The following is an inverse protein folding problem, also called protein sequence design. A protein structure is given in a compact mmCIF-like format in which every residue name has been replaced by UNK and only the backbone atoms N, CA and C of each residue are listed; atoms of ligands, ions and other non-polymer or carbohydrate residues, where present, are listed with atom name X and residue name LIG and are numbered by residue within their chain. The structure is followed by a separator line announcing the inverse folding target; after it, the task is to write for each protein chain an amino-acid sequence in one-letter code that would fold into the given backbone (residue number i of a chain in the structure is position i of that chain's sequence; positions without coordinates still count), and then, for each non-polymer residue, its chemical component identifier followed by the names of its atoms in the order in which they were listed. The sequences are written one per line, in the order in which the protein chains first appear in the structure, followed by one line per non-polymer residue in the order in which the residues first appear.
data_IF_819926554438
#
_entry.id   IF_819926554438
#
_cell.length_a   1.000
_cell.length_b   1.000
_cell.length_c   1.000
_cell.angle_alpha   90.00
_cell.angle_beta   90.00
_cell.angle_gamma   90.00
#
_symmetry.space_group_name_H-M   'P 1'
#
loop_
_entity.id
_entity.type
_entity.pdbx_description
1 polymer ?
#
# COMPACT_ATOMS: atom_id res chain seq x y z
N UNK A 1 26.93 16.32 25.69
CA UNK A 1 25.80 15.54 25.86
C UNK A 1 24.89 16.20 25.27
N UNK A 2 23.91 16.68 24.44
CA UNK A 2 22.86 17.27 23.68
C UNK A 2 22.21 16.21 23.02
N UNK A 3 21.09 16.13 23.61
CA UNK A 3 19.72 15.25 23.24
C UNK A 3 19.27 16.07 21.82
N UNK A 4 19.22 15.26 20.51
CA UNK A 4 18.56 15.57 19.66
C UNK A 4 17.10 15.64 19.15
N UNK A 5 17.04 16.69 18.84
CA UNK A 5 15.31 16.67 18.37
C UNK A 5 14.89 15.69 17.37
N UNK A 6 13.86 14.88 17.99
CA UNK A 6 12.92 14.72 16.59
C UNK A 6 11.70 14.66 16.31
N UNK A 7 11.81 15.13 15.40
CA UNK A 7 10.72 16.29 14.50
C UNK A 7 9.52 14.72 13.88
N UNK A 8 8.37 14.82 15.36
CA UNK A 8 7.30 14.21 14.92
C UNK A 8 6.44 14.95 13.68
N UNK A 9 5.82 14.90 12.45
CA UNK A 9 5.00 15.51 11.99
C UNK A 9 3.51 14.69 12.88
N UNK A 10 3.13 15.48 13.23
CA UNK A 10 1.73 15.27 13.86
C UNK A 10 0.71 15.77 12.57
N UNK A 11 0.40 14.26 12.13
CA UNK A 11 -1.12 14.99 11.12
C UNK A 11 -2.37 14.57 12.24
N UNK A 12 -3.10 15.88 12.56
CA UNK A 12 -4.17 16.54 13.19
C UNK A 12 -5.33 15.60 12.36
N UNK A 13 -6.08 15.14 13.44
CA UNK A 13 -7.63 15.22 13.77
C UNK A 13 -8.71 15.44 12.82
N UNK A 14 -9.42 14.01 12.78
CA UNK A 14 -10.75 13.66 12.29
C UNK A 14 -11.46 13.67 13.45
N UNK A 15 -12.25 14.56 13.78
CA UNK A 15 -13.32 14.39 14.64
C UNK A 15 -14.68 14.04 14.23
N UNK A 16 -15.14 12.93 14.87
CA UNK A 16 -16.52 12.10 14.67
C UNK A 16 -17.80 12.84 14.66
N UNK A 17 -18.57 12.95 13.43
CA UNK A 17 -20.20 13.40 13.90
C UNK A 17 -20.77 11.73 13.71
N UNK A 18 -21.57 11.64 14.81
CA UNK A 18 -22.41 10.84 15.29
C UNK A 18 -23.73 11.40 14.97
N UNK A 19 -24.18 10.60 14.03
CA UNK A 19 -25.38 10.55 13.41
C UNK A 19 -26.44 8.99 14.08
N UNK A 20 -27.18 9.64 14.99
CA UNK A 20 -28.15 8.57 15.60
C UNK A 20 -29.62 8.48 14.58
N UNK A 21 -29.71 7.24 13.98
CA UNK A 21 -30.68 7.22 14.05
C UNK A 21 -31.31 5.32 13.64
N UNK A 22 -32.71 5.14 13.43
CA UNK A 22 -33.18 4.12 14.74
C UNK A 22 -33.46 2.86 14.61
N UNK A 23 -33.22 1.40 15.56
CA UNK A 23 -33.59 0.35 14.87
C UNK A 23 -34.80 -0.39 14.52
N UNK A 24 -35.00 -0.56 13.53
CA UNK A 24 -36.00 -1.97 12.81
C UNK A 24 -35.81 -3.35 12.81
N UNK A 25 -36.25 -4.03 13.82
CA UNK A 25 -35.98 -5.52 13.35
C UNK A 25 -37.14 -6.25 12.09
N UNK A 26 -36.63 -6.73 11.20
CA UNK A 26 -36.89 -7.96 11.20
C UNK A 26 -36.40 -8.45 9.90
N UNK A 27 -35.72 -9.68 9.57
CA UNK A 27 -35.63 -10.48 8.16
C UNK A 27 -36.03 -10.88 7.04
N UNK A 28 -35.87 -10.49 5.79
CA UNK A 28 -35.72 -11.39 4.86
C UNK A 28 -34.62 -11.59 3.47
N UNK A 29 -34.54 -13.13 3.36
CA UNK A 29 -32.63 -12.71 3.12
C UNK A 29 -32.97 -13.03 1.30
N UNK A 30 -32.90 -12.26 0.38
CA UNK A 30 -31.91 -12.66 -0.84
C UNK A 30 -30.51 -12.24 -0.95
N UNK A 31 -29.96 -13.24 -0.51
CA UNK A 31 -27.88 -12.99 -0.79
C UNK A 31 -27.84 -12.27 -1.75
N UNK A 32 -27.68 -10.79 -2.01
CA UNK A 32 -26.91 -10.19 -2.94
C UNK A 32 -25.14 -10.96 -2.76
N UNK A 33 -24.88 -12.02 -3.94
CA UNK A 33 -23.44 -11.98 -4.47
C UNK A 33 -23.00 -10.82 -4.27
N UNK A 34 -22.74 -9.97 -3.10
CA UNK A 34 -21.91 -8.86 -3.67
C UNK A 34 -20.56 -9.69 -4.16
N UNK A 35 -20.98 -9.66 -5.07
CA UNK A 35 -19.43 -9.54 -5.88
C UNK A 35 -18.89 -8.21 -5.51
N UNK A 36 -18.10 -8.59 -4.58
CA UNK A 36 -16.98 -7.40 -4.02
C UNK A 36 -16.08 -7.32 -4.90
N UNK A 37 -15.55 -6.35 -5.85
CA UNK A 37 -14.56 -6.65 -7.03
C UNK A 37 -13.43 -7.12 -6.45
N UNK A 38 -12.78 -8.39 -6.54
CA UNK A 38 -11.69 -8.91 -5.78
C UNK A 38 -10.59 -7.97 -5.60
N UNK A 39 -10.26 -7.26 -4.97
CA UNK A 39 -8.62 -6.06 -5.09
C UNK A 39 -7.89 -7.31 -6.00
N UNK A 40 -7.16 -6.77 -7.35
CA UNK A 40 -6.43 -7.45 -7.62
C UNK A 40 -5.45 -6.31 -7.64
N UNK A 41 -4.85 -6.74 -6.24
CA UNK A 41 -3.93 -6.30 -5.93
C UNK A 41 -2.41 -6.70 -6.90
N UNK A 42 -1.89 -5.61 -7.64
CA UNK A 42 -0.55 -5.32 -8.41
C UNK A 42 0.31 -4.11 -9.08
N UNK A 43 1.43 -4.73 -8.57
CA UNK A 43 2.49 -4.06 -9.05
C UNK A 43 2.07 -2.55 -10.07
N UNK A 44 2.58 -1.61 -9.83
CA UNK A 44 2.18 -0.76 -10.20
C UNK A 44 3.36 -0.13 -11.87
N UNK A 45 2.82 0.47 -13.00
CA UNK A 45 3.68 0.42 -13.84
C UNK A 45 3.84 1.90 -14.12
N UNK A 46 4.24 2.03 -15.20
CA UNK A 46 4.72 3.37 -15.93
C UNK A 46 2.92 4.16 -16.20
N UNK A 47 2.27 3.39 -16.60
CA UNK A 47 1.00 3.38 -17.73
C UNK A 47 0.00 3.65 -16.47
N UNK A 48 0.56 3.86 -15.19
CA UNK A 48 -0.34 3.90 -13.70
C UNK A 48 -0.22 5.49 -13.49
N UNK A 49 0.76 5.97 -14.05
CA UNK A 49 1.08 7.54 -13.80
C UNK A 49 0.16 8.13 -13.24
N UNK A 50 -0.55 8.81 -14.02
CA UNK A 50 -1.28 9.79 -14.72
C UNK A 50 -2.95 9.28 -13.61
N UNK A 51 -2.97 8.16 -13.27
CA UNK A 51 -4.63 7.65 -13.04
C UNK A 51 -4.24 8.01 -11.20
N UNK A 52 -2.82 7.59 -11.04
CA UNK A 52 -2.69 7.57 -9.89
C UNK A 52 -2.27 8.78 -9.32
N UNK A 53 -1.74 10.06 -9.83
CA UNK A 53 -1.61 10.77 -9.68
C UNK A 53 -3.09 11.52 -9.65
N UNK A 54 -3.41 11.69 -10.26
CA UNK A 54 -5.48 11.75 -10.13
C UNK A 54 -6.29 11.55 -8.99
N UNK A 55 -5.63 10.45 -8.51
CA UNK A 55 -6.65 9.93 -7.27
C UNK A 55 -5.53 10.42 -6.17
N UNK A 56 -4.59 10.96 -6.04
CA UNK A 56 -3.54 11.24 -5.15
C UNK A 56 -4.10 12.86 -4.95
N UNK A 57 -4.23 13.66 -6.26
CA UNK A 57 -4.65 15.40 -5.96
C UNK A 57 -5.85 14.74 -5.84
N UNK A 58 -7.15 14.03 -6.23
CA UNK A 58 -8.48 14.19 -4.86
C UNK A 58 -8.42 13.88 -3.57
N UNK A 59 -7.48 13.00 -2.97
CA UNK A 59 -7.26 12.25 -1.62
C UNK A 59 -6.45 13.74 -1.16
N UNK A 60 -5.64 14.32 -1.71
CA UNK A 60 -3.94 15.10 -0.58
C UNK A 60 -3.95 15.95 -1.68
N UNK A 61 -5.02 17.33 -2.42
CA UNK A 61 -4.28 18.41 -2.62
C UNK A 61 -3.15 19.21 -2.53
N UNK A 62 -2.47 19.03 -3.41
CA UNK A 62 -1.07 19.88 -3.08
C UNK A 62 -1.14 20.90 -3.70
N UNK A 63 -0.31 22.29 -2.90
CA UNK A 63 -0.38 23.27 -4.54
C UNK A 63 0.96 22.74 -5.59
N UNK A 64 1.04 23.57 -6.73
CA UNK A 64 1.54 23.42 -8.21
C UNK A 64 2.81 22.85 -8.04
N UNK A 65 3.83 23.52 -7.16
CA UNK A 65 5.15 22.71 -7.46
C UNK A 65 5.09 21.85 -6.54
N UNK A 66 4.53 21.59 -5.11
CA UNK A 66 4.87 20.23 -4.52
C UNK A 66 3.74 19.23 -5.23
N UNK A 67 2.89 19.23 -6.08
CA UNK A 67 2.02 18.33 -6.77
C UNK A 67 2.82 17.67 -8.16
N UNK A 68 3.85 18.83 -9.07
CA UNK A 68 4.94 18.55 -9.72
C UNK A 68 6.17 17.57 -9.00
N UNK A 69 6.22 18.02 -7.89
CA UNK A 69 7.55 17.36 -7.00
C UNK A 69 6.87 15.78 -6.85
N UNK A 70 5.60 15.45 -6.53
CA UNK A 70 5.07 14.23 -6.28
C UNK A 70 5.07 13.64 -7.67
N UNK A 71 4.61 14.18 -8.40
CA UNK A 71 4.28 13.59 -10.01
C UNK A 71 5.53 12.92 -10.61
N UNK A 72 6.80 13.77 -10.21
CA UNK A 72 8.15 13.32 -10.71
C UNK A 72 8.76 12.17 -9.69
N UNK A 73 8.53 11.90 -8.44
CA UNK A 73 8.90 11.16 -7.76
C UNK A 73 8.23 9.62 -7.87
N UNK A 74 6.36 9.95 -8.26
CA UNK A 74 5.91 8.88 -8.53
C UNK A 74 5.91 8.29 -9.93
N UNK A 75 6.59 8.92 -10.93
CA UNK A 75 7.10 8.13 -12.14
C UNK A 75 8.52 7.30 -11.89
N UNK A 76 9.38 8.19 -11.01
CA UNK A 76 10.62 7.34 -10.75
C UNK A 76 10.66 5.97 -9.98
N UNK A 77 9.33 5.91 -9.06
CA UNK A 77 9.01 4.20 -8.81
C UNK A 77 8.52 3.92 -9.39
N UNK A 78 7.62 4.49 -10.05
CA UNK A 78 6.62 3.42 -11.29
C UNK A 78 7.53 2.73 -13.00
N UNK A 79 8.54 3.90 -12.97
CA UNK A 79 9.40 3.34 -13.70
C UNK A 79 10.34 1.54 -13.34
N UNK A 80 10.25 1.39 -12.18
CA UNK A 80 10.79 0.15 -11.46
C UNK A 80 12.26 0.41 -11.63
N UNK A 81 13.07 1.55 -12.07
CA UNK A 81 14.66 1.35 -12.33
C UNK A 81 15.58 0.69 -11.00
N UNK A 82 15.07 -0.10 -10.80
CA UNK A 82 15.52 -0.93 -9.06
C UNK A 82 15.65 0.32 -7.96
N UNK A 83 14.91 1.24 -7.60
CA UNK A 83 14.84 1.70 -6.75
C UNK A 83 13.76 1.75 -5.62
N UNK A 84 12.86 1.01 -6.34
CA UNK A 84 11.13 1.11 -5.34
C UNK A 84 10.27 0.16 -6.28
N UNK A 85 9.18 -0.36 -6.51
CA UNK A 85 7.97 -0.16 -6.44
C UNK A 85 6.82 0.32 -5.73
N UNK A 86 5.56 0.37 -6.65
CA UNK A 86 4.54 0.88 -5.76
C UNK A 86 3.49 -0.41 -6.17
N UNK A 87 2.59 -0.91 -5.00
CA UNK A 87 1.69 -1.53 -5.11
C UNK A 87 0.22 -0.67 -5.31
N UNK A 88 -0.52 -1.26 -6.10
CA UNK A 88 -2.21 -1.09 -6.07
C UNK A 88 -2.82 -1.88 -5.83
N UNK A 89 -3.76 -1.70 -4.88
CA UNK A 89 -5.08 -1.63 -4.47
C UNK A 89 -6.04 -2.06 -5.15
N UNK A 90 -6.63 -2.40 -6.66
CA UNK A 90 -8.15 -1.51 -7.27
C UNK A 90 -8.23 -2.68 -8.14
N UNK A 91 -9.27 -1.93 -8.61
CA UNK A 91 -9.93 -3.12 -9.97
C UNK A 91 -8.44 -2.93 -11.24
N UNK A 92 -8.32 -3.68 -11.85
CA UNK A 92 -7.60 -3.91 -12.98
C UNK A 92 -8.95 -2.79 -14.06
N UNK A 93 -8.40 -1.78 -14.90
CA UNK A 93 -9.02 -1.09 -16.03
C UNK A 93 -9.42 -2.57 -16.50
N UNK A 94 -11.06 -2.59 -16.63
CA UNK A 94 -11.46 -3.62 -17.73
C UNK A 94 -10.78 -3.88 -19.20
N UNK A 95 -9.83 -4.66 -19.15
CA UNK A 95 -9.37 -5.35 -20.40
C UNK A 95 -10.57 -5.09 -21.40
N UNK A 96 -11.83 -5.20 -21.08
CA UNK A 96 -12.55 -5.35 -22.36
C UNK A 96 -13.77 -4.52 -22.22
N UNK A 97 -13.96 -2.83 -21.59
CA UNK A 97 -14.51 -2.09 -21.50
C UNK A 97 -14.07 -0.77 -22.87
N UNK A 98 -14.30 -0.88 -24.02
CA UNK A 98 -14.23 0.06 -25.12
C UNK A 98 -14.43 1.22 -24.94
N UNK A 99 -14.88 1.88 -23.83
CA UNK A 99 -14.54 3.30 -23.65
C UNK A 99 -13.05 3.97 -22.78
N UNK A 100 -12.51 2.64 -22.53
CA UNK A 100 -10.75 2.90 -22.21
C UNK A 100 -10.37 3.92 -20.90
N UNK A 101 -11.38 4.63 -20.43
CA UNK A 101 -11.08 5.78 -19.76
C UNK A 101 -10.71 4.61 -18.32
N UNK A 102 -9.58 4.55 -17.58
CA UNK A 102 -9.12 4.40 -16.52
C UNK A 102 -9.77 5.96 -15.28
N UNK A 103 -10.78 5.32 -14.47
CA UNK A 103 -11.71 6.11 -13.74
C UNK A 103 -10.74 6.23 -12.29
N UNK A 104 -10.28 7.21 -11.68
CA UNK A 104 -9.99 7.02 -10.68
C UNK A 104 -10.42 6.53 -9.49
N UNK A 105 -11.51 6.34 -9.62
CA UNK A 105 -12.08 5.60 -8.54
C UNK A 105 -12.02 4.15 -8.67
N UNK A 106 -10.99 3.94 -9.66
CA UNK A 106 -10.55 2.20 -9.81
C UNK A 106 -9.35 1.82 -8.18
N UNK A 107 -8.60 3.09 -7.93
CA UNK A 107 -7.91 2.86 -6.56
C UNK A 107 -8.01 3.29 -5.80
N UNK A 108 -8.01 2.02 -4.78
CA UNK A 108 -8.59 2.03 -3.43
C UNK A 108 -7.35 1.88 -2.39
N UNK A 109 -6.39 1.27 -2.91
CA UNK A 109 -5.35 1.55 -1.64
C UNK A 109 -3.96 1.84 -2.83
N UNK A 110 -2.69 2.32 -2.02
CA UNK A 110 -2.04 2.42 -2.65
C UNK A 110 -0.52 2.52 -1.68
N UNK A 111 0.53 1.30 -1.82
CA UNK A 111 1.41 1.07 -1.31
C UNK A 111 2.77 1.22 -1.96
N UNK A 112 3.41 2.95 -1.61
CA UNK A 112 5.19 2.81 -2.13
C UNK A 112 6.10 1.74 -0.99
N UNK A 113 7.08 1.28 -2.01
CA UNK A 113 7.85 0.59 -1.20
C UNK A 113 9.30 1.11 -1.98
N UNK A 114 10.45 1.64 -0.70
CA UNK A 114 11.61 1.59 -1.32
C UNK A 114 12.69 0.40 -1.36
N UNK A 115 13.74 0.05 -2.35
CA UNK A 115 14.60 -0.77 -2.02
C UNK A 115 15.74 -0.38 -1.43
N UNK A 116 15.88 -0.60 -0.21
CA UNK A 116 17.24 -0.15 0.69
C UNK A 116 18.32 -1.12 0.71
N UNK A 117 19.47 -0.84 0.31
CA UNK A 117 20.40 -1.89 1.03
C UNK A 117 20.88 -2.09 2.36
N UNK A 118 20.95 -2.84 2.71
CA UNK A 118 21.62 -3.83 4.00
C UNK A 118 22.28 -4.65 4.37
N UNK A 119 23.26 -4.24 5.11
CA UNK A 119 24.65 -5.18 4.95
C UNK A 119 24.65 -6.29 6.23
N UNK A 120 23.35 -5.95 6.88
CA UNK A 120 22.76 -7.04 7.73
C UNK A 120 22.49 -8.08 7.69
N UNK A 121 21.58 -7.76 6.09
CA UNK A 121 20.44 -8.43 5.56
C UNK A 121 21.72 -9.37 4.45
N UNK A 122 22.68 -8.73 4.08
CA UNK A 122 23.91 -8.98 2.70
C UNK A 122 23.35 -8.74 1.10
N UNK A 123 22.22 -8.13 1.28
CA UNK A 123 21.60 -7.46 0.30
C UNK A 123 20.83 -6.57 0.23
N UNK A 124 19.64 -6.54 -0.51
CA UNK A 124 18.56 -5.35 -0.72
C UNK A 124 17.34 -5.86 0.31
N UNK A 125 16.70 -5.41 0.65
CA UNK A 125 15.24 -5.11 1.80
C UNK A 125 14.31 -3.84 0.98
N UNK A 126 12.86 -4.74 1.13
CA UNK A 126 12.11 -3.88 0.73
C UNK A 126 10.93 -3.32 1.68
N UNK A 127 11.27 -1.89 1.60
CA UNK A 127 10.59 -1.15 2.85
C UNK A 127 9.59 -0.72 2.62
N UNK A 128 8.38 -0.80 3.18
CA UNK A 128 7.32 0.03 2.93
C UNK A 128 7.52 1.04 4.28
N UNK A 129 6.76 2.13 3.84
CA UNK A 129 6.85 3.40 5.28
C UNK A 129 5.27 4.29 4.96
N UNK A 130 4.83 3.78 4.34
CA UNK A 130 3.66 4.72 4.03
C UNK A 130 2.25 3.90 3.27
N UNK A 131 1.40 4.43 3.91
CA UNK A 131 0.14 3.40 3.46
C UNK A 131 -1.11 4.67 3.37
N UNK A 132 -1.36 4.32 1.62
CA UNK A 132 -2.44 4.89 1.58
C UNK A 132 -3.78 3.81 1.20
N UNK A 133 -4.60 3.77 2.66
CA UNK A 133 -5.56 2.55 2.48
C UNK A 133 -6.86 3.13 2.32
N UNK A 134 -8.36 2.44 1.97
CA UNK A 134 -9.46 2.86 2.49
C UNK A 134 -9.08 3.55 3.69
N UNK A 135 -10.73 4.33 4.06
CA UNK A 135 -10.64 4.96 5.57
C UNK A 135 -11.39 3.88 6.27
N UNK A 136 -12.01 2.82 5.91
CA UNK A 136 -12.48 1.45 6.58
C UNK A 136 -11.63 1.43 7.39
N UNK A 137 -11.12 0.98 8.42
CA UNK A 137 -10.04 0.18 9.40
C UNK A 137 -9.88 -1.00 8.95
N UNK A 138 -10.97 -2.13 8.92
CA UNK A 138 -11.09 -3.38 8.62
C UNK A 138 -10.54 -3.73 7.23
N UNK A 139 -10.96 -2.73 5.85
CA UNK A 139 -10.71 -3.02 4.76
C UNK A 139 -9.46 -2.26 4.59
N UNK A 140 -9.00 -1.31 5.00
CA UNK A 140 -7.34 -0.88 5.25
C UNK A 140 -6.67 -2.13 5.58
N UNK A 141 -6.92 -2.69 6.61
CA UNK A 141 -5.91 -3.66 7.08
C UNK A 141 -5.89 -4.97 6.22
N UNK A 142 -7.07 -5.11 5.80
CA UNK A 142 -7.06 -6.65 4.80
C UNK A 142 -6.58 -6.15 3.54
N UNK A 143 -6.82 -4.94 3.14
CA UNK A 143 -5.88 -4.27 1.30
C UNK A 143 -4.49 -4.43 1.92
N UNK A 144 -4.12 -3.49 3.03
CA UNK A 144 -2.52 -3.95 3.07
C UNK A 144 -2.02 -5.16 3.44
N UNK A 145 -2.49 -6.35 4.05
CA UNK A 145 -2.00 -7.46 4.15
C UNK A 145 -2.12 -8.18 2.67
N UNK A 146 -2.66 -8.30 1.70
CA UNK A 146 -3.13 -8.32 0.90
C UNK A 146 -1.91 -7.76 -0.46
N UNK A 147 -1.89 -6.51 0.11
CA UNK A 147 0.03 -6.06 -0.51
C UNK A 147 0.84 -6.28 -0.13
N UNK A 148 0.85 -7.08 1.52
CA UNK A 148 1.75 -7.45 2.02
C UNK A 148 2.24 -8.47 1.58
N UNK A 149 1.75 -9.57 0.97
CA UNK A 149 1.20 -11.07 0.46
C UNK A 149 2.03 -10.94 -1.34
N UNK A 150 1.80 -10.15 -1.97
CA UNK A 150 1.98 -9.45 -3.74
C UNK A 150 3.65 -9.15 -3.41
N UNK A 151 3.61 -8.22 -2.42
CA UNK A 151 4.68 -7.59 -2.20
C UNK A 151 6.09 -9.10 -1.97
N UNK A 152 5.53 -10.07 -0.92
CA UNK A 152 6.41 -11.09 -0.48
C UNK A 152 6.84 -11.79 -1.80
N UNK A 153 5.72 -11.90 -2.68
CA UNK A 153 6.02 -13.08 -3.76
C UNK A 153 6.81 -11.86 -4.69
N UNK A 154 6.71 -10.73 -5.06
CA UNK A 154 7.07 -10.01 -5.72
C UNK A 154 8.83 -9.89 -5.65
N UNK A 155 8.86 -9.86 -3.91
CA UNK A 155 10.62 -9.91 -3.67
C UNK A 155 11.15 -11.46 -3.73
N UNK A 156 10.27 -12.54 -3.66
CA UNK A 156 11.25 -13.81 -3.57
C UNK A 156 11.46 -14.29 -5.04
N UNK A 157 10.53 -13.74 -5.90
CA UNK A 157 11.02 -13.62 -7.61
C UNK A 157 12.20 -12.82 -8.04
N UNK A 158 12.83 -11.63 -7.38
CA UNK A 158 13.16 -10.68 -7.62
C UNK A 158 14.49 -11.14 -6.64
N UNK A 159 14.85 -11.82 -6.10
CA UNK A 159 15.73 -12.60 -4.83
C UNK A 159 16.05 -11.71 -3.90
N UNK A 160 14.82 -10.84 -3.56
CA UNK A 160 14.92 -10.25 -2.22
C UNK A 160 14.77 -10.94 -0.99
N UNK A 161 14.89 -10.88 0.02
CA UNK A 161 15.06 -11.68 1.06
C UNK A 161 14.48 -11.67 2.03
N UNK A 162 13.91 -10.24 2.36
CA UNK A 162 13.79 -8.89 3.67
C UNK A 162 12.60 -8.50 2.99
N UNK A 163 11.31 -8.38 4.20
CA UNK A 163 10.34 -7.03 3.95
C UNK A 163 10.71 -6.60 4.81
N UNK A 164 10.50 -4.76 5.34
CA UNK A 164 9.86 -4.04 6.30
C UNK A 164 9.14 -3.65 6.23
N UNK A 165 8.16 -2.77 7.28
CA UNK A 165 7.16 -2.50 7.66
C UNK A 165 7.33 -1.94 9.01
N UNK A 166 7.38 0.00 8.61
CA UNK A 166 7.00 0.73 9.46
C UNK A 166 5.55 0.64 10.30
N UNK A 167 5.48 0.34 11.81
CA UNK A 167 4.70 0.02 12.52
C UNK A 167 3.65 1.40 12.86
N UNK A 168 3.90 2.36 12.10
CA UNK A 168 2.59 3.69 11.81
C UNK A 168 1.83 3.47 10.59
N UNK A 169 2.69 2.49 9.84
CA UNK A 169 1.38 1.56 8.65
C UNK A 169 0.11 0.73 9.03
N UNK A 170 0.36 0.51 10.73
CA UNK A 170 -1.09 -0.62 11.22
C UNK A 170 -1.56 0.03 11.75
N UNK A 171 -3.04 0.54 11.51
CA UNK A 171 -4.15 0.77 12.29
C UNK A 171 -3.71 0.53 13.94
N UNK A 172 -3.08 -0.95 14.29
CA UNK A 172 -3.36 -2.01 15.68
C UNK A 172 -1.77 -2.45 15.53
N UNK A 173 -1.25 -1.08 16.32
CA UNK A 173 0.63 -1.78 16.30
C UNK A 173 1.17 -3.39 16.66
N UNK A 174 -0.12 -3.71 17.19
CA UNK A 174 -0.08 -5.32 17.50
C UNK A 174 -0.41 -6.27 17.04
N UNK A 175 -1.54 -5.96 16.41
CA UNK A 175 -2.19 -6.79 14.76
C UNK A 175 -0.98 -6.56 13.48
N UNK A 176 0.42 -7.59 13.81
CA UNK A 176 0.95 -7.70 12.80
C UNK A 176 0.30 -8.51 11.27
N UNK A 177 0.69 -8.01 10.16
CA UNK A 177 -0.01 -8.75 8.89
C UNK A 177 1.35 -10.01 9.22
N UNK A 178 0.58 -11.30 8.63
CA UNK A 178 0.72 -12.58 8.47
C UNK A 178 1.94 -12.86 8.35
N UNK A 179 3.23 -12.81 8.92
CA UNK A 179 4.72 -13.75 8.47
C UNK A 179 5.54 -11.95 9.20
N UNK A 180 5.05 -11.19 9.20
CA UNK A 180 5.68 -10.21 10.31
C UNK A 180 6.10 -10.15 11.22
N UNK A 181 7.07 -9.71 12.18
CA UNK A 181 7.57 -10.02 13.60
C UNK A 181 8.17 -8.94 13.63
N UNK A 182 8.73 -8.20 15.13
CA UNK A 182 9.26 -6.72 15.53
C UNK A 182 10.70 -7.29 15.57
N UNK A 183 11.24 -6.83 15.06
CA UNK A 183 12.30 -6.20 14.68
C UNK A 183 13.38 -5.08 16.26
N UNK A 184 14.45 -5.39 16.35
CA UNK A 184 15.00 -4.64 17.28
C UNK A 184 15.52 -3.56 16.95
N UNK A 185 15.33 -2.58 15.95
CA UNK A 185 15.37 -1.22 15.14
C UNK A 185 13.42 -1.10 15.11
N UNK A 186 12.91 -1.78 15.91
CA UNK A 186 11.47 -1.07 15.96
C UNK A 186 10.58 -1.32 14.24
N UNK A 187 10.91 -1.80 13.53
CA UNK A 187 10.51 -2.01 12.23
C UNK A 187 9.86 -4.02 12.68
N UNK A 188 8.59 -3.95 11.68
CA UNK A 188 8.69 -5.39 11.46
C UNK A 188 8.89 -5.95 10.48
N UNK A 189 9.44 -7.08 10.80
CA UNK A 189 10.44 -7.91 9.85
C UNK A 189 9.74 -9.26 9.00
N UNK A 190 9.75 -9.48 8.40
CA UNK A 190 9.37 -10.83 7.24
C UNK A 190 10.61 -11.09 6.54
N UNK A 191 10.97 -12.23 6.82
CA UNK A 191 12.03 -13.23 6.18
C UNK A 191 11.48 -14.22 4.86
N UNK A 192 12.00 -13.75 3.79
CA UNK A 192 11.78 -14.50 2.90
C UNK A 192 12.43 -15.34 2.16
N UNK A 193 12.11 -16.63 1.57
CA UNK A 193 13.06 -17.99 1.00
C UNK A 193 12.85 -17.44 -0.68
N UNK A 194 13.67 -17.23 -1.15
CA UNK A 194 13.71 -17.17 -2.63
C UNK A 194 13.27 -18.01 -3.39
N UNK A 195 12.17 -18.49 -3.90
CA UNK A 195 11.86 -19.19 -5.42
C UNK A 195 12.91 -20.08 -6.06
N UNK A 196 12.67 -21.23 -5.95
CA UNK A 196 14.48 -21.98 -6.61
C UNK A 196 13.67 -21.70 -8.19
N UNK A 197 15.19 -20.63 -8.71
CA UNK A 197 14.91 -20.69 -10.47
C UNK A 197 15.36 -21.88 -10.92
N UNK A 198 13.95 -22.65 -11.67
CA UNK A 198 14.17 -23.29 -12.63
C UNK A 198 14.81 -23.46 -13.85
N UNK A 199 16.46 -23.93 -13.60
CA UNK A 199 17.40 -23.31 -14.97
C UNK A 199 17.15 -25.23 -15.79
N UNK A 200 16.20 -24.41 -16.77
CA UNK A 200 15.55 -25.43 -18.02
C UNK A 200 16.46 -25.28 -19.36
#
# INVERSE_FOLDING_TARGET
MIPGSAFFICCAGWRTRLIVLPSFLSMDHPSPLSSRPQGLVRVGTSADAALIDAWLMARAPLAVPEARARRLSLEAVLAQGGQGLCLIDGTAADAGNPSGEASPNSVRGLLPVTLVHSLSTGGRVALAAEWWGPADLAASAASLAACCDVLAEWCRAHGIRQVWLAPGLLADPTAAPRGFAPGADGLLHRSLVPTPKQLG
#
